data_IF_078583813010
#
_entry.id   IF_078583813010
#
_cell.length_a   1.000
_cell.length_b   1.000
_cell.length_c   1.000
_cell.angle_alpha   90.00
_cell.angle_beta   90.00
_cell.angle_gamma   90.00
#
_symmetry.space_group_name_H-M   'P 1'
#
loop_
_entity.id
_entity.type
_entity.pdbx_description
1 polymer ?
#
# COMPACT_ATOMS: atom_id res chain seq x y z
N UNK A 1 -36.09 1.73 -11.35
CA UNK A 1 -34.85 1.89 -11.16
C UNK A 1 -34.90 2.05 -9.49
N UNK A 2 -34.51 1.37 -8.18
CA UNK A 2 -35.01 1.29 -6.79
C UNK A 2 -33.70 2.43 -6.53
N UNK A 3 -33.76 3.81 -6.02
CA UNK A 3 -32.69 4.10 -4.79
C UNK A 3 -32.10 3.25 -3.78
N UNK A 4 -30.93 2.86 -4.05
CA UNK A 4 -30.69 1.64 -2.65
C UNK A 4 -29.72 3.10 -1.56
N UNK A 5 -29.85 2.70 -0.18
CA UNK A 5 -29.04 3.43 0.90
C UNK A 5 -27.78 3.74 0.26
N UNK A 6 -27.49 4.81 0.95
CA UNK A 6 -25.50 4.71 1.12
C UNK A 6 -25.18 3.85 1.91
N UNK A 7 -25.56 2.55 1.77
CA UNK A 7 -24.61 1.19 3.03
C UNK A 7 -25.01 0.28 1.69
N UNK A 8 -25.37 0.39 0.50
CA UNK A 8 -25.10 -0.85 -0.17
C UNK A 8 -23.73 -0.64 -0.82
N UNK A 9 -23.37 -2.09 -1.01
CA UNK A 9 -21.95 -2.52 -1.67
C UNK A 9 -21.95 -1.61 -3.12
N UNK A 10 -22.98 -2.04 -3.55
CA UNK A 10 -23.21 -1.66 -4.70
C UNK A 10 -24.19 -0.33 -5.43
N UNK A 11 -24.65 0.52 -4.17
CA UNK A 11 -25.01 1.61 -4.79
C UNK A 11 -24.04 2.41 -4.97
N UNK A 12 -24.65 3.00 -6.61
CA UNK A 12 -24.13 4.38 -6.74
C UNK A 12 -24.63 5.77 -6.41
N UNK A 13 -23.66 6.36 -5.39
CA UNK A 13 -23.99 7.70 -5.11
C UNK A 13 -24.23 8.17 -5.77
N UNK A 14 -24.80 9.55 -5.68
CA UNK A 14 -24.99 10.69 -6.58
C UNK A 14 -23.70 11.30 -6.48
N UNK A 15 -23.65 11.79 -7.89
CA UNK A 15 -21.56 12.37 -8.36
C UNK A 15 -21.26 13.48 -7.56
N UNK A 16 -22.38 14.18 -7.03
CA UNK A 16 -22.12 15.33 -6.50
C UNK A 16 -22.02 15.44 -4.81
N UNK A 17 -22.47 14.05 -4.58
CA UNK A 17 -21.86 13.71 -2.75
C UNK A 17 -20.67 12.52 -3.21
N UNK A 18 -20.47 11.70 -4.01
CA UNK A 18 -19.66 10.48 -4.62
C UNK A 18 -18.20 11.53 -4.52
N UNK A 19 -18.52 13.01 -5.09
CA UNK A 19 -16.96 12.94 -5.37
C UNK A 19 -16.32 13.95 -4.65
N UNK A 20 -16.73 14.93 -3.36
CA UNK A 20 -16.04 15.09 -1.74
C UNK A 20 -15.44 13.85 -1.27
N UNK A 21 -16.19 13.11 -1.40
CA UNK A 21 -15.84 11.54 -0.14
C UNK A 21 -14.87 11.26 -0.75
N UNK A 22 -14.69 10.90 -2.30
CA UNK A 22 -13.72 10.16 -3.14
C UNK A 22 -12.43 10.90 -2.76
N UNK A 23 -12.51 12.46 -2.68
CA UNK A 23 -11.60 13.41 -2.43
C UNK A 23 -10.90 13.26 -1.20
N UNK A 24 -11.93 13.33 -0.10
CA UNK A 24 -11.55 13.38 1.32
C UNK A 24 -10.91 11.38 1.27
N UNK A 25 -11.35 11.09 0.55
CA UNK A 25 -10.15 9.39 0.90
C UNK A 25 -9.04 9.48 0.16
N UNK A 26 -8.60 9.87 -0.56
CA UNK A 26 -7.75 9.98 -1.61
C UNK A 26 -6.78 10.93 -0.99
N UNK A 27 -7.04 11.82 -0.28
CA UNK A 27 -6.37 13.29 0.37
C UNK A 27 -5.33 12.14 1.46
N UNK A 28 -6.67 11.49 2.47
CA UNK A 28 -6.32 10.98 3.45
C UNK A 28 -4.98 9.67 3.09
N UNK A 29 -5.57 8.87 2.39
CA UNK A 29 -4.56 8.21 1.59
C UNK A 29 -3.61 8.35 1.08
N UNK A 30 -3.54 9.86 0.52
CA UNK A 30 -2.08 10.14 -0.01
C UNK A 30 -1.42 10.67 1.46
N UNK A 31 -1.74 11.62 2.37
CA UNK A 31 -0.94 11.77 3.61
C UNK A 31 -0.65 10.67 4.43
N UNK A 32 -0.88 9.04 4.08
CA UNK A 32 -0.79 7.49 4.84
C UNK A 32 0.44 7.35 4.13
N UNK A 33 0.54 7.05 2.58
CA UNK A 33 2.08 7.24 1.71
C UNK A 33 2.26 7.66 1.94
N UNK A 34 2.71 8.79 1.98
CA UNK A 34 3.63 9.75 1.66
C UNK A 34 4.23 10.00 2.72
N UNK A 35 4.17 10.04 3.97
CA UNK A 35 4.59 10.01 5.06
C UNK A 35 5.80 8.95 6.10
N UNK A 36 5.74 8.14 5.64
CA UNK A 36 6.72 6.74 5.23
C UNK A 36 7.40 6.87 4.49
N UNK A 37 7.39 6.97 3.15
CA UNK A 37 8.38 7.22 1.97
C UNK A 37 9.34 8.41 2.55
N UNK A 38 8.40 9.71 2.59
CA UNK A 38 9.79 10.99 3.42
C UNK A 38 10.43 10.71 4.51
N UNK A 39 10.07 10.10 5.72
CA UNK A 39 10.79 9.45 6.94
C UNK A 39 11.91 8.89 6.15
N UNK A 40 11.66 7.52 5.63
CA UNK A 40 13.16 6.51 5.07
C UNK A 40 13.80 7.66 4.55
N UNK A 41 13.74 8.70 3.14
CA UNK A 41 14.23 9.10 2.72
C UNK A 41 15.13 10.29 3.44
N UNK A 42 14.70 10.66 4.53
CA UNK A 42 14.86 11.59 5.54
C UNK A 42 16.23 10.85 5.91
N UNK A 43 15.84 9.48 6.53
CA UNK A 43 17.01 8.52 7.26
C UNK A 43 18.63 8.35 6.25
N UNK A 44 18.19 8.10 5.28
CA UNK A 44 19.20 7.93 4.19
C UNK A 44 19.77 8.94 4.08
N UNK A 45 18.90 9.90 4.33
CA UNK A 45 19.94 11.60 4.25
C UNK A 45 21.11 11.97 4.78
N UNK A 46 21.81 10.72 5.42
CA UNK A 46 23.31 12.13 6.19
C UNK A 46 24.21 12.17 4.77
N UNK A 47 24.77 12.13 3.48
CA UNK A 47 24.96 12.75 2.48
C UNK A 47 24.94 12.04 1.15
N UNK A 48 24.16 11.28 1.01
CA UNK A 48 24.13 10.29 -0.28
C UNK A 48 22.78 10.60 -1.39
N UNK A 49 22.00 11.23 -0.67
CA UNK A 49 20.55 11.48 -1.69
C UNK A 49 20.06 12.57 -2.39
N UNK A 50 20.02 12.91 -3.59
CA UNK A 50 19.67 14.44 -4.26
C UNK A 50 18.20 14.73 -3.40
N UNK A 51 17.95 16.04 -3.70
CA UNK A 51 16.06 16.47 -3.67
C UNK A 51 15.45 15.83 -4.95
N UNK A 52 16.64 15.58 -5.86
CA UNK A 52 15.79 14.96 -7.35
C UNK A 52 15.15 13.13 -6.15
N UNK A 53 16.45 12.62 -5.87
CA UNK A 53 15.91 11.38 -5.66
C UNK A 53 15.17 11.32 -4.57
N UNK A 54 15.17 12.02 -3.69
CA UNK A 54 13.95 11.76 -2.56
C UNK A 54 12.35 11.84 -3.68
N UNK A 55 12.42 12.82 -4.13
CA UNK A 55 10.83 13.00 -4.70
C UNK A 55 10.54 11.63 -5.84
N UNK A 56 11.97 11.35 -6.45
CA UNK A 56 11.35 10.12 -6.92
C UNK A 56 11.15 8.88 -6.40
N UNK A 57 11.68 9.16 -4.87
CA UNK A 57 11.04 7.45 -4.09
C UNK A 57 9.80 7.75 -3.45
N UNK A 58 9.35 9.05 -3.18
CA UNK A 58 8.13 9.50 -3.26
C UNK A 58 7.22 9.64 -3.96
N UNK A 59 7.89 9.49 -4.98
CA UNK A 59 6.46 9.36 -6.76
C UNK A 59 5.97 8.06 -6.83
N UNK A 60 7.64 7.18 -6.58
CA UNK A 60 7.41 6.05 -7.17
C UNK A 60 6.56 5.24 -6.02
N UNK A 61 6.67 5.54 -4.55
CA UNK A 61 5.56 4.96 -3.54
C UNK A 61 4.12 5.25 -3.82
N UNK A 62 4.21 6.16 -4.58
CA UNK A 62 2.74 6.70 -4.61
C UNK A 62 2.04 6.07 -5.74
N UNK A 63 2.78 5.85 -7.07
CA UNK A 63 2.73 5.11 -8.26
C UNK A 63 2.29 3.39 -7.83
N UNK A 64 3.55 3.14 -6.94
CA UNK A 64 3.10 1.40 -6.74
C UNK A 64 1.83 1.35 -5.77
N UNK A 65 1.97 2.12 -5.24
CA UNK A 65 0.10 2.41 -3.86
C UNK A 65 -1.07 2.35 -5.05
N UNK A 66 -0.96 3.53 -5.87
CA UNK A 66 -1.96 3.68 -7.16
C UNK A 66 -2.67 1.95 -7.34
N UNK A 67 -1.19 1.74 -7.95
CA UNK A 67 -1.08 0.40 -8.89
C UNK A 67 -1.80 -0.69 -7.97
N UNK A 68 -1.85 -1.06 -6.70
CA UNK A 68 -1.80 -2.20 -5.84
C UNK A 68 -3.23 -1.95 -5.64
N UNK A 69 -3.55 -0.42 -5.20
CA UNK A 69 -4.86 -0.72 -5.03
C UNK A 69 -6.20 -0.61 -6.28
N UNK A 70 -5.44 -0.33 -7.62
CA UNK A 70 -5.97 -0.35 -8.62
C UNK A 70 -6.08 -2.66 -8.40
N UNK A 71 -4.96 -3.38 -8.43
CA UNK A 71 -5.27 -5.00 -8.72
C UNK A 71 -6.13 -4.89 -7.38
N UNK A 72 -6.13 -4.33 -6.40
CA UNK A 72 -7.37 -4.82 -5.08
C UNK A 72 -8.61 -4.68 -5.82
N UNK A 73 -8.75 -3.61 -6.42
CA UNK A 73 -10.31 -3.01 -6.88
C UNK A 73 -10.39 -4.10 -8.03
N UNK A 74 -9.75 -4.52 -9.28
CA UNK A 74 -10.23 -4.83 -10.65
C UNK A 74 -9.29 -6.36 -10.67
N UNK A 75 -9.91 -7.26 -9.92
CA UNK A 75 -9.18 -8.68 -9.34
C UNK A 75 -8.97 -9.39 -11.03
N UNK A 76 -7.38 -9.68 -11.36
CA UNK A 76 -6.96 -9.95 -12.20
C UNK A 76 -7.19 -11.55 -11.85
N UNK A 77 -7.39 -12.75 -12.48
CA UNK A 77 -6.84 -13.72 -13.35
C UNK A 77 -8.16 -14.56 -12.78
N UNK A 78 -9.48 -14.21 -12.20
CA UNK A 78 -10.59 -15.41 -12.20
C UNK A 78 -10.61 -16.89 -12.66
N UNK A 79 -10.09 -16.97 -13.76
CA UNK A 79 -10.34 -18.10 -14.73
C UNK A 79 -9.55 -19.45 -13.98
N UNK A 80 -7.93 -19.34 -13.59
CA UNK A 80 -7.33 -19.97 -13.25
C UNK A 80 -6.87 -20.73 -11.50
N UNK A 81 -7.96 -20.48 -10.69
CA UNK A 81 -7.56 -20.54 -9.08
C UNK A 81 -6.78 -19.57 -8.37
N UNK A 82 -6.29 -18.87 -9.22
CA UNK A 82 -5.16 -17.61 -8.14
C UNK A 82 -5.95 -16.22 -8.39
N UNK A 83 -6.48 -15.78 -7.66
CA UNK A 83 -6.97 -14.52 -7.96
C UNK A 83 -6.10 -13.48 -7.35
N UNK A 84 -5.82 -12.82 -8.14
CA UNK A 84 -4.81 -11.45 -7.41
C UNK A 84 -5.67 -10.12 -7.66
N UNK A 85 -5.69 -9.82 -6.38
CA UNK A 85 -6.89 -8.71 -6.32
C UNK A 85 -7.87 -9.65 -4.96
N UNK A 86 -8.71 -8.85 -4.11
CA UNK A 86 -10.18 -9.24 -3.79
C UNK A 86 -10.92 -8.64 -4.33
N UNK A 87 -10.60 -7.69 -4.94
CA UNK A 87 -12.76 -7.29 -5.96
C UNK A 87 -13.10 -5.98 -4.66
N UNK A 88 -12.81 -6.01 -3.14
CA UNK A 88 -13.03 -5.30 -2.44
C UNK A 88 -12.58 -3.74 -2.45
N UNK A 89 -13.36 -2.65 -2.50
CA UNK A 89 -13.20 -1.14 -2.35
C UNK A 89 -11.89 -0.76 -1.30
N UNK A 90 -10.87 -1.46 -0.94
CA UNK A 90 -9.39 -1.14 -0.28
C UNK A 90 -8.16 -0.86 -0.87
N UNK A 91 -7.81 0.00 -0.14
CA UNK A 91 -6.49 0.95 -0.32
C UNK A 91 -5.54 0.76 0.28
N UNK A 92 -4.73 0.41 -0.41
CA UNK A 92 -3.48 -0.26 -0.12
C UNK A 92 -2.82 0.71 -0.08
N UNK A 93 -1.83 0.99 0.97
CA UNK A 93 -0.91 1.90 0.98
C UNK A 93 0.58 1.01 1.94
N UNK A 94 1.76 2.03 2.07
CA UNK A 94 2.50 1.64 3.09
C UNK A 94 2.76 1.39 4.42
N UNK A 95 3.07 0.49 4.77
CA UNK A 95 2.89 0.44 6.48
C UNK A 95 3.73 0.78 7.43
N UNK A 96 3.26 1.68 8.38
CA UNK A 96 3.58 2.64 9.38
C UNK A 96 4.75 1.42 10.53
N UNK A 97 3.77 0.31 10.33
CA UNK A 97 4.96 -0.54 11.26
C UNK A 97 6.02 -1.09 10.46
N UNK A 98 6.83 -0.64 9.12
CA UNK A 98 8.02 -0.67 8.72
C UNK A 98 9.04 0.14 8.63
N UNK A 99 8.48 1.15 9.22
CA UNK A 99 9.20 2.75 9.32
C UNK A 99 10.52 2.41 10.10
N UNK A 100 10.44 2.44 11.40
CA UNK A 100 12.04 1.59 12.42
C UNK A 100 12.61 1.04 12.02
N UNK A 101 12.31 -0.57 11.36
CA UNK A 101 13.09 -1.37 10.61
C UNK A 101 13.88 -0.72 9.44
N UNK A 102 13.04 -0.06 8.48
CA UNK A 102 13.88 1.09 7.46
C UNK A 102 14.98 2.01 7.89
N UNK A 103 14.37 2.76 8.91
CA UNK A 103 15.21 3.59 9.30
C UNK A 103 16.59 3.14 9.79
N UNK A 104 16.51 1.83 10.33
CA UNK A 104 17.88 1.26 10.83
C UNK A 104 18.21 0.89 9.79
N UNK A 105 18.10 0.24 8.54
CA UNK A 105 18.79 0.09 7.71
C UNK A 105 19.00 0.97 6.88
N UNK A 106 18.46 1.82 6.56
CA UNK A 106 18.69 3.13 5.76
C UNK A 106 20.41 3.38 6.27
N UNK A 107 20.61 4.20 7.86
CA UNK A 107 21.45 4.90 8.48
C UNK A 107 22.57 3.77 8.18
N UNK A 108 22.40 1.93 8.45
CA UNK A 108 23.69 0.92 8.15
C UNK A 108 24.40 0.95 6.78
N UNK A 109 23.01 1.10 6.20
CA UNK A 109 23.69 0.01 4.65
C UNK A 109 22.70 0.61 3.41
N UNK A 110 22.48 2.21 3.55
CA UNK A 110 21.96 2.85 2.41
C UNK A 110 20.60 2.43 1.69
N UNK A 111 19.95 2.52 0.83
CA UNK A 111 18.92 2.40 0.14
C UNK A 111 19.24 1.24 -1.00
N UNK A 112 20.16 0.68 -1.07
CA UNK A 112 20.40 -0.34 -1.71
C UNK A 112 19.85 -1.86 -1.01
N UNK A 113 19.91 -1.81 -0.07
CA UNK A 113 19.77 -2.86 1.38
C UNK A 113 18.36 -2.67 1.73
N UNK A 114 17.80 -1.50 1.49
CA UNK A 114 16.67 -1.15 1.55
C UNK A 114 15.69 -2.11 0.63
N UNK A 115 15.67 -1.72 -0.41
CA UNK A 115 15.13 -2.05 -1.82
C UNK A 115 15.27 -3.97 -2.12
N UNK A 116 16.58 -3.95 -1.43
CA UNK A 116 16.79 -5.85 -1.62
C UNK A 116 16.17 -6.37 -0.49
N UNK A 117 16.06 -5.78 0.58
CA UNK A 117 15.13 -6.20 1.84
C UNK A 117 14.02 -6.02 1.31
N UNK A 118 13.28 -5.20 0.80
CA UNK A 118 11.78 -5.20 0.40
C UNK A 118 11.07 -6.38 -0.47
N UNK A 119 12.36 -6.67 -1.86
CA UNK A 119 11.96 -7.54 -2.75
C UNK A 119 11.97 -9.22 -1.92
N UNK A 120 12.85 -9.15 -0.96
CA UNK A 120 13.06 -10.82 0.26
C UNK A 120 11.93 -10.96 0.85
N UNK A 121 11.59 -9.33 1.96
CA UNK A 121 10.29 -9.09 2.52
C UNK A 121 9.04 -9.35 1.74
N UNK A 122 8.95 -9.02 0.71
CA UNK A 122 7.90 -9.22 -0.32
C UNK A 122 7.51 -10.86 -0.73
N UNK A 123 8.68 -11.62 -0.65
CA UNK A 123 8.49 -12.50 -1.12
C UNK A 123 8.12 -13.90 0.23
N UNK A 124 8.55 -13.32 1.49
CA UNK A 124 8.63 -13.91 2.42
C UNK A 124 6.71 -13.54 2.84
N UNK A 125 6.60 -12.31 2.79
CA UNK A 125 5.19 -12.37 2.94
C UNK A 125 4.05 -12.68 2.04
N UNK A 126 4.35 -13.17 0.84
CA UNK A 126 3.58 -13.83 -0.13
C UNK A 126 3.63 -15.62 0.08
N UNK A 127 4.81 -16.00 0.13
CA UNK A 127 4.36 -17.49 1.16
C UNK A 127 4.16 -17.63 2.48
N UNK A 128 4.19 -16.35 3.34
CA UNK A 128 3.03 -16.47 4.84
C UNK A 128 1.89 -16.46 4.51
N UNK A 129 1.10 -15.36 3.08
CA UNK A 129 0.11 -15.37 2.58
C UNK A 129 -0.72 -16.31 2.13
N UNK A 130 0.37 -17.19 1.93
CA UNK A 130 -0.68 -18.73 1.26
C UNK A 130 -0.63 -19.44 2.54
N UNK A 131 0.06 -19.68 3.25
CA UNK A 131 0.16 -20.34 5.16
C UNK A 131 -0.51 -19.82 5.99
N UNK A 132 -1.55 -18.58 5.65
CA UNK A 132 -2.46 -17.78 6.65
C UNK A 132 -3.25 -18.53 7.34
N UNK A 133 -3.71 -19.49 6.58
CA UNK A 133 -4.92 -20.59 7.05
C UNK A 133 -4.63 -21.16 8.36
N UNK A 134 -2.83 -21.84 8.27
CA UNK A 134 -2.86 -22.65 9.21
C UNK A 134 -2.05 -21.60 11.05
N UNK A 135 -1.59 -20.25 10.23
CA UNK A 135 -0.62 -19.26 11.09
C UNK A 135 -2.24 -18.85 11.96
N UNK A 136 -3.26 -18.54 11.66
CA UNK A 136 -4.51 -17.86 12.19
C UNK A 136 -4.75 -18.71 13.58
N UNK A 137 -5.10 -19.85 13.66
CA UNK A 137 -4.71 -20.65 14.97
C UNK A 137 -3.53 -20.17 16.04
N UNK A 138 -2.97 -19.54 16.01
CA UNK A 138 -2.21 -18.42 16.62
C UNK A 138 -2.28 -17.04 16.79
N UNK A 139 -2.85 -16.64 16.21
CA UNK A 139 -3.91 -15.67 16.47
C UNK A 139 -5.49 -15.34 17.08
N UNK A 140 -5.69 -15.63 17.82
CA UNK A 140 -7.00 -16.30 18.19
C UNK A 140 -7.59 -14.70 18.69
N UNK A 141 -7.64 -13.57 18.30
CA UNK A 141 -8.02 -12.71 18.25
C UNK A 141 -8.29 -11.57 17.84
#
# INVERSE_FOLDING_TARGET
>A
MKRGSIFELNGIPKFQEALPLALQHVVAMIVGCVTPAIIVAGAVGGNSLSAKDRVILIQASLVVSALSTLIQLFPIGKKNGFTLGSGLPMIMGVSFAYVPSMQAIAEGYGISSILGAQIIGGIVAFVMGILVKKIRVFFHH
#
